data_IF_481563095316
#
_entry.id   IF_481563095316
#
_cell.length_a   1.000
_cell.length_b   1.000
_cell.length_c   1.000
_cell.angle_alpha   90.00
_cell.angle_beta   90.00
_cell.angle_gamma   90.00
#
_symmetry.space_group_name_H-M   'P 1'
#
loop_
_entity.id
_entity.type
_entity.pdbx_description
1 polymer ?
#
# COMPACT_ATOMS: atom_id res chain seq x y z
N UNK A 1 -5.13 -4.91 -9.47
CA UNK A 1 -4.57 -4.31 -9.03
C UNK A 1 -2.82 -4.17 -9.05
N UNK A 2 -2.43 -5.06 -8.30
CA UNK A 2 -0.75 -5.33 -8.09
C UNK A 2 -0.10 -6.11 -9.26
N UNK A 3 -0.83 -6.73 -9.37
CA UNK A 3 -0.55 -7.50 -10.70
C UNK A 3 -0.09 -7.00 -12.01
N UNK A 4 -1.13 -6.04 -12.12
CA UNK A 4 -1.62 -5.31 -13.53
C UNK A 4 0.09 -4.45 -13.77
N UNK A 5 0.67 -3.73 -12.44
CA UNK A 5 1.71 -3.09 -12.60
C UNK A 5 2.69 -3.53 -11.15
N UNK A 6 3.40 -4.53 -11.51
CA UNK A 6 4.26 -5.43 -10.65
C UNK A 6 5.64 -4.85 -9.99
N UNK A 7 5.95 -3.06 -10.74
CA UNK A 7 7.67 -3.05 -10.71
C UNK A 7 7.01 -1.40 -10.18
N UNK A 8 5.71 -1.09 -10.30
CA UNK A 8 5.73 0.11 -9.51
C UNK A 8 5.89 0.59 -7.63
N UNK A 9 5.65 1.87 -7.52
CA UNK A 9 5.56 1.87 -6.09
C UNK A 9 4.08 2.39 -5.94
N UNK A 10 3.46 1.52 -4.85
CA UNK A 10 2.18 1.78 -4.02
C UNK A 10 2.32 2.76 -2.87
N UNK A 11 1.41 3.47 -2.76
CA UNK A 11 0.90 4.00 -1.33
C UNK A 11 -0.66 3.47 -0.73
N UNK A 12 -0.54 2.96 0.35
CA UNK A 12 -1.87 3.24 1.01
C UNK A 12 -2.44 3.75 2.22
N UNK A 13 -3.35 4.23 2.85
CA UNK A 13 -3.45 4.94 4.11
C UNK A 13 -4.96 4.16 4.59
N UNK A 14 -5.15 4.04 5.98
CA UNK A 14 -5.75 3.65 6.86
C UNK A 14 -6.46 4.46 7.84
N UNK A 15 -7.72 4.97 8.13
CA UNK A 15 -8.07 5.53 9.39
C UNK A 15 -8.04 4.45 10.18
N UNK A 16 -7.16 4.81 11.56
CA UNK A 16 -7.11 3.70 13.02
C UNK A 16 -8.13 3.52 13.19
N UNK A 17 -8.28 1.77 12.73
CA UNK A 17 -9.44 0.91 13.62
C UNK A 17 -10.68 0.88 12.09
N UNK A 18 -10.25 1.24 10.98
CA UNK A 18 -11.25 1.33 9.92
C UNK A 18 -10.62 -0.04 9.53
N UNK A 19 -12.19 -0.80 8.81
CA UNK A 19 -11.92 -2.31 8.18
C UNK A 19 -11.72 -1.79 6.79
N UNK A 20 -11.49 -0.55 6.43
CA UNK A 20 -10.84 0.01 4.80
C UNK A 20 -9.85 0.96 4.90
N UNK A 21 -9.47 0.54 3.69
CA UNK A 21 -7.54 0.83 3.58
C UNK A 21 -8.15 1.27 1.94
N UNK A 22 -7.42 2.85 1.57
CA UNK A 22 -7.11 2.92 0.24
C UNK A 22 -6.05 2.91 -0.06
N UNK A 23 -5.69 2.28 -1.16
CA UNK A 23 -4.45 1.89 -2.04
C UNK A 23 -4.16 2.65 -3.70
N UNK A 24 -2.97 3.21 -3.45
CA UNK A 24 -2.55 4.36 -4.77
C UNK A 24 -1.64 3.73 -5.51
N UNK A 25 -1.48 3.91 -6.56
CA UNK A 25 -0.36 3.61 -7.30
C UNK A 25 0.15 4.70 -7.73
N UNK A 26 1.77 5.18 -7.15
CA UNK A 26 2.56 6.21 -7.52
C UNK A 26 2.93 6.73 -9.03
N UNK A 27 2.23 7.58 -9.93
CA UNK A 27 2.79 7.90 -11.19
C UNK A 27 1.42 7.66 -11.70
N UNK A 28 0.43 7.32 -11.43
CA UNK A 28 -0.89 7.27 -12.12
C UNK A 28 -1.94 7.82 -12.09
N UNK A 29 -2.06 8.25 -10.39
CA UNK A 29 -2.93 8.61 -9.70
C UNK A 29 -4.34 7.33 -9.22
N UNK A 30 -4.20 6.35 -9.50
CA UNK A 30 -4.82 5.44 -9.17
C UNK A 30 -4.97 4.98 -8.27
N UNK A 31 -6.10 5.30 -7.40
CA UNK A 31 -6.64 5.18 -6.06
C UNK A 31 -7.51 3.88 -6.09
N UNK A 32 -7.70 3.10 -5.16
CA UNK A 32 -8.73 2.13 -5.13
C UNK A 32 -9.21 1.92 -3.67
N UNK A 33 -10.24 2.14 -3.14
CA UNK A 33 -10.76 1.41 -1.59
C UNK A 33 -11.03 0.11 -1.73
N UNK A 34 -10.55 -0.46 -1.03
CA UNK A 34 -10.25 -1.87 -0.36
C UNK A 34 -10.86 -1.87 0.81
N UNK A 35 -12.11 -3.09 0.87
CA UNK A 35 -13.18 -3.37 2.36
C UNK A 35 -11.71 -4.27 3.15
N UNK A 36 -10.62 -3.73 3.41
CA UNK A 36 -9.90 -4.78 4.05
C UNK A 36 -8.85 -3.70 5.15
N UNK A 37 -8.86 -3.78 6.29
CA UNK A 37 -7.89 -3.16 7.39
C UNK A 37 -6.34 -3.07 6.91
N UNK A 38 -5.80 -1.92 7.16
CA UNK A 38 -4.27 -1.74 7.27
C UNK A 38 -3.55 -2.52 7.05
N UNK A 39 -3.41 -4.27 8.20
CA UNK A 39 -2.67 -5.30 8.62
C UNK A 39 -3.04 -6.18 7.38
N UNK A 40 -4.52 -6.35 6.76
CA UNK A 40 -4.63 -7.44 5.68
C UNK A 40 -4.13 -6.96 4.64
N UNK A 41 -3.96 -5.91 4.52
CA UNK A 41 -3.41 -5.18 3.18
C UNK A 41 -2.08 -5.11 3.25
N UNK A 42 -1.31 -5.17 3.78
CA UNK A 42 0.01 -5.41 4.43
C UNK A 42 0.19 -6.79 4.23
N UNK A 43 -0.49 -7.84 4.68
CA UNK A 43 0.20 -8.85 4.56
C UNK A 43 -0.19 -9.19 3.14
N UNK A 44 -0.61 -8.90 2.62
CA UNK A 44 -1.49 -9.28 0.98
C UNK A 44 -0.20 -8.55 0.26
N UNK A 45 0.03 -7.40 0.25
CA UNK A 45 1.34 -6.52 -0.26
C UNK A 45 2.56 -7.42 -0.43
N UNK A 46 3.36 -8.34 1.38
CA UNK A 46 4.20 -9.09 0.95
C UNK A 46 4.24 -10.32 0.52
N UNK A 47 2.97 -10.91 0.47
CA UNK A 47 2.98 -12.18 -0.30
C UNK A 47 2.77 -11.87 -1.83
N UNK A 48 2.81 -10.50 -2.24
CA UNK A 48 2.94 -10.09 -3.61
C UNK A 48 4.24 -9.76 -4.07
N UNK A 49 5.36 -10.17 -2.88
CA UNK A 49 6.61 -9.69 -2.85
C UNK A 49 6.91 -7.83 -3.10
N UNK A 50 6.05 -7.62 -2.39
CA UNK A 50 5.97 -5.77 -1.85
C UNK A 50 6.82 -5.58 -0.40
N UNK A 51 7.44 -4.73 -0.25
CA UNK A 51 8.00 -4.13 0.82
C UNK A 51 7.64 -2.89 1.42
N UNK A 52 6.36 -3.09 2.45
CA UNK A 52 5.83 -1.58 2.65
C UNK A 52 6.36 -1.32 3.98
N UNK A 53 6.81 -0.07 4.39
CA UNK A 53 6.86 0.85 5.23
C UNK A 53 6.30 1.91 5.64
N UNK A 54 6.33 2.58 6.70
CA UNK A 54 5.96 3.46 7.35
C UNK A 54 7.08 4.94 6.73
N UNK A 55 6.99 5.89 6.15
CA UNK A 55 7.24 6.98 6.27
C UNK A 55 8.57 7.57 7.55
N UNK A 56 9.78 7.80 7.86
CA UNK A 56 10.11 8.47 8.98
C UNK A 56 9.36 9.80 9.30
N UNK A 57 8.81 10.53 8.53
CA UNK A 57 8.26 11.89 8.82
C UNK A 57 7.12 11.64 9.32
N UNK A 58 7.03 12.47 10.29
CA UNK A 58 6.13 11.85 11.51
C UNK A 58 4.59 12.78 11.13
N UNK A 59 4.26 13.66 9.50
CA UNK A 59 3.19 14.46 9.20
C UNK A 59 3.19 13.08 7.84
N UNK A 60 3.47 11.90 7.87
CA UNK A 60 3.05 10.83 6.77
C UNK A 60 2.29 10.04 7.41
N UNK A 61 1.05 9.39 7.66
CA UNK A 61 0.08 8.64 7.60
C UNK A 61 0.37 7.50 6.95
N UNK A 62 0.22 7.46 5.75
CA UNK A 62 0.25 6.80 5.16
C UNK A 62 1.84 5.47 4.43
N UNK A 63 1.34 4.77 4.52
CA UNK A 63 2.17 3.50 4.18
C UNK A 63 2.75 3.47 2.84
N UNK A 64 4.09 3.59 2.71
CA UNK A 64 4.80 3.44 1.23
C UNK A 64 5.10 2.01 0.69
N UNK A 65 4.68 1.14 -0.33
CA UNK A 65 4.97 -0.48 -0.95
C UNK A 65 6.05 -0.30 -1.93
N UNK A 66 7.03 -0.65 -1.94
CA UNK A 66 8.07 -0.88 -3.15
C UNK A 66 8.18 -2.26 -3.69
N UNK A 67 8.75 -2.99 -4.59
CA UNK A 67 8.37 -3.75 -5.23
C UNK A 67 9.59 -4.53 -4.76
N UNK A 68 9.98 -5.85 -3.97
CA UNK A 68 10.99 -6.12 -3.80
C UNK A 68 12.28 -6.65 -4.56
N UNK A 69 13.26 -6.22 -4.49
CA UNK A 69 14.76 -6.63 -5.73
C UNK A 69 14.54 -8.65 -5.56
N UNK A 70 13.97 -9.10 -6.86
CA UNK A 70 14.38 -10.59 -7.00
C UNK A 70 15.85 -11.20 -6.56
#
# INVERSE_FOLDING_TARGET
>A
FLQHQPNKQYTFDSERGSEKSEICREGDNECITLQMNAKRLFEAMQEQGFFCALPMDPGRTYMKCRPMPK
#
